data_IF_676348294189
#
_entry.id   IF_676348294189
#
_cell.length_a   1.000
_cell.length_b   1.000
_cell.length_c   1.000
_cell.angle_alpha   90.00
_cell.angle_beta   90.00
_cell.angle_gamma   90.00
#
_symmetry.space_group_name_H-M   'P 1'
#
loop_
_entity.id
_entity.type
_entity.pdbx_description
1 polymer ?
#
# COMPACT_ATOMS: atom_id res chain seq x y z
N UNK A 1 20.29 13.15 -4.34
CA UNK A 1 20.25 11.99 -4.68
C UNK A 1 19.95 10.78 -3.73
N UNK A 2 20.12 10.41 -2.39
CA UNK A 2 19.71 9.47 -1.54
C UNK A 2 18.08 9.43 -1.70
N UNK A 3 17.42 10.58 -1.57
CA UNK A 3 15.96 9.80 -1.65
C UNK A 3 15.37 9.03 -2.69
N UNK A 4 15.92 9.39 -3.85
CA UNK A 4 15.36 8.53 -4.97
C UNK A 4 15.96 7.16 -4.72
N UNK A 5 16.73 6.69 -4.81
CA UNK A 5 17.46 5.25 -4.70
C UNK A 5 16.58 4.76 -3.59
N UNK A 6 16.22 5.36 -2.44
CA UNK A 6 15.83 5.18 -1.05
C UNK A 6 14.61 4.45 -1.23
N UNK A 7 13.61 5.07 -2.10
CA UNK A 7 12.13 5.25 -2.89
C UNK A 7 12.26 3.73 -3.25
N UNK A 8 13.01 3.89 -4.75
CA UNK A 8 13.48 2.82 -5.98
C UNK A 8 13.64 1.69 -4.62
N UNK A 9 14.80 1.49 -3.71
CA UNK A 9 14.80 0.10 -2.67
C UNK A 9 13.74 -0.25 -2.39
N UNK A 10 12.35 0.62 -1.83
CA UNK A 10 11.45 0.05 -0.47
C UNK A 10 10.59 -0.65 -2.07
N UNK A 11 10.85 0.37 -3.25
CA UNK A 11 9.13 -0.22 -4.32
C UNK A 11 10.04 -1.42 -4.34
N UNK A 12 10.88 -1.42 -4.40
CA UNK A 12 11.21 -3.40 -5.16
C UNK A 12 11.43 -4.02 -3.75
N UNK A 13 11.66 -3.54 -2.50
CA UNK A 13 11.70 -4.89 -1.45
C UNK A 13 9.61 -4.88 -1.05
N UNK A 14 9.11 -3.79 -1.61
CA UNK A 14 7.56 -4.38 -1.55
C UNK A 14 7.27 -5.00 -2.57
N UNK A 15 7.73 -5.17 -3.75
CA UNK A 15 6.94 -6.02 -5.21
C UNK A 15 6.37 -5.16 -5.98
N UNK A 16 6.36 -3.95 -6.10
CA UNK A 16 5.99 -3.23 -6.43
C UNK A 16 6.20 -3.25 -8.54
N UNK A 17 5.17 -3.89 -8.92
CA UNK A 17 5.04 -4.25 -10.37
C UNK A 17 4.35 -3.26 -11.25
N UNK A 18 3.47 -2.38 -10.96
CA UNK A 18 2.99 -1.30 -11.57
C UNK A 18 2.71 -0.11 -11.02
N UNK A 19 1.59 0.73 -11.54
CA UNK A 19 1.16 2.10 -11.41
C UNK A 19 0.39 2.35 -11.66
N UNK A 20 -0.77 2.61 -10.35
CA UNK A 20 -0.73 3.00 -9.30
C UNK A 20 -0.78 2.00 -8.56
N UNK A 21 -0.05 1.60 -7.14
CA UNK A 21 0.25 1.00 -6.13
C UNK A 21 0.63 1.43 -4.82
N UNK A 22 -0.80 1.31 -3.82
CA UNK A 22 -1.00 1.80 -2.71
C UNK A 22 -0.76 0.65 -1.34
N UNK A 23 -0.24 1.08 -0.26
CA UNK A 23 0.23 0.96 0.67
C UNK A 23 -0.68 0.52 1.73
N UNK A 24 -1.30 -0.30 2.45
CA UNK A 24 -2.87 0.64 3.86
C UNK A 24 -2.18 -1.05 4.53
N UNK A 25 -1.23 -0.48 5.61
CA UNK A 25 -0.99 -1.38 6.52
C UNK A 25 0.11 -1.93 6.33
N UNK A 26 -0.17 -3.45 6.42
CA UNK A 26 0.54 -4.50 5.60
C UNK A 26 0.17 -5.40 4.46
N UNK A 27 -0.75 -4.76 4.08
CA UNK A 27 -1.36 -4.56 2.46
C UNK A 27 -0.83 -4.35 1.38
N UNK A 28 -0.45 -4.41 0.28
CA UNK A 28 0.11 -4.13 -0.81
C UNK A 28 -1.22 -4.18 -1.70
N UNK A 29 -1.65 -2.98 -2.34
CA UNK A 29 -2.96 -3.24 -3.75
C UNK A 29 -2.62 -2.98 -4.54
N UNK A 30 -2.31 -3.70 -5.28
CA UNK A 30 -1.57 -3.62 -7.04
C UNK A 30 -2.51 -2.46 -8.28
N UNK A 31 -2.43 -1.42 -8.93
CA UNK A 31 -3.36 -1.22 -9.84
C UNK A 31 -4.46 -0.08 -9.04
N UNK A 32 -5.19 -0.18 -9.97
CA UNK A 32 -6.19 1.30 -9.76
C UNK A 32 -7.29 0.41 -8.76
N UNK A 33 -7.81 0.85 -8.27
CA UNK A 33 -9.51 0.02 -7.74
C UNK A 33 -10.67 1.35 -7.59
N UNK A 34 -11.83 1.06 -7.15
CA UNK A 34 -13.03 2.32 -6.84
C UNK A 34 -12.53 2.84 -5.48
N UNK A 35 -13.45 3.96 -5.52
CA UNK A 35 -13.06 4.43 -3.76
C UNK A 35 -13.71 3.79 -2.98
N UNK A 36 -15.09 3.00 -3.23
CA UNK A 36 -15.61 1.84 -2.10
C UNK A 36 -14.64 0.73 -1.95
N UNK A 37 -13.75 0.52 -2.49
CA UNK A 37 -13.12 -0.93 -2.43
C UNK A 37 -11.50 -0.76 -1.74
N UNK A 38 -11.18 0.69 -1.95
CA UNK A 38 -10.12 1.47 -0.99
C UNK A 38 -10.70 1.76 0.11
N UNK A 39 -11.70 2.31 0.29
CA UNK A 39 -12.33 2.64 1.90
C UNK A 39 -12.40 1.31 2.61
N UNK A 40 -12.95 0.12 2.01
CA UNK A 40 -13.66 -0.69 2.75
C UNK A 40 -12.20 -1.34 3.32
N UNK A 41 -11.33 -1.58 2.66
CA UNK A 41 -9.31 -1.84 2.99
C UNK A 41 -9.43 -1.19 3.51
N UNK A 42 -8.96 0.17 3.68
CA UNK A 42 -8.71 1.15 4.98
C UNK A 42 -9.43 0.78 5.99
N UNK A 43 -10.59 0.71 6.00
CA UNK A 43 -11.73 0.37 7.24
C UNK A 43 -11.31 -1.15 8.00
N UNK A 44 -10.72 -1.87 7.35
CA UNK A 44 -10.71 -3.31 7.14
C UNK A 44 -9.26 -3.25 8.59
N UNK A 45 -8.37 -2.72 7.75
CA UNK A 45 -6.67 -2.51 8.09
C UNK A 45 -7.09 -1.46 9.76
N UNK A 46 -7.72 -0.85 9.58
CA UNK A 46 -8.32 0.09 10.74
C UNK A 46 -8.64 -0.62 12.28
N UNK A 47 -9.60 -1.61 11.59
CA UNK A 47 -10.15 -2.53 12.54
C UNK A 47 -9.02 -3.94 12.91
N UNK A 48 -7.79 -4.39 12.52
CA UNK A 48 -6.78 -5.19 13.22
C UNK A 48 -6.25 -4.33 13.54
N UNK A 49 -5.84 -3.07 13.84
CA UNK A 49 -5.18 -2.71 14.87
C UNK A 49 -5.93 -2.32 15.88
N UNK A 50 -7.08 -1.94 15.91
CA UNK A 50 -7.80 -1.31 17.00
C UNK A 50 -8.20 -2.83 18.08
N UNK A 51 -7.87 -4.28 17.40
CA UNK A 51 -8.57 -5.21 18.51
C UNK A 51 -7.16 -5.77 18.75
N UNK A 52 -6.06 -5.35 18.63
CA UNK A 52 -4.76 -5.90 18.71
C UNK A 52 -4.12 -5.51 20.24
#
# INVERSE_FOLDING_TARGET
MTTLRTNMQLAEQFGVQGTPATLIGDQMLPGAVSYEDLEALVKQQLAKVKNG
#
